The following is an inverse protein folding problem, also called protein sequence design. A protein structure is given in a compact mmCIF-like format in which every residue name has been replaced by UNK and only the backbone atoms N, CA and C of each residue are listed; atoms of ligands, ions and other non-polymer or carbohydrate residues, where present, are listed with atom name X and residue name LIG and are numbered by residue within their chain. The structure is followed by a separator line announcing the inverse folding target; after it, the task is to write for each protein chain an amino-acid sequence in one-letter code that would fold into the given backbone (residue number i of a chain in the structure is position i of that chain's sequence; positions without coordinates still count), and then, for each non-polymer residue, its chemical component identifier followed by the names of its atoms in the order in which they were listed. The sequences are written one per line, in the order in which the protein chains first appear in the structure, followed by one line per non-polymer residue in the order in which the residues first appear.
data_IF_461692346366
#
_entry.id   IF_461692346366
#
_cell.length_a   1.000
_cell.length_b   1.000
_cell.length_c   1.000
_cell.angle_alpha   90.00
_cell.angle_beta   90.00
_cell.angle_gamma   90.00
#
_symmetry.space_group_name_H-M   'P 1'
#
loop_
_entity.id
_entity.type
_entity.pdbx_description
1 polymer ?
#
# COMPACT_ATOMS: atom_id res chain seq x y z
N UNK A 1 22.73 -9.83 -21.54
CA UNK A 1 22.99 -8.68 -20.71
C UNK A 1 21.91 -7.96 -20.36
N UNK A 2 22.73 -8.09 -18.45
CA UNK A 2 22.01 -7.46 -17.75
C UNK A 2 21.85 -5.45 -17.87
N UNK A 3 20.76 -5.42 -18.43
CA UNK A 3 20.68 -4.02 -18.20
C UNK A 3 20.96 -3.42 -17.28
N UNK A 4 22.00 -2.57 -16.52
CA UNK A 4 22.10 -1.95 -15.53
C UNK A 4 21.22 -0.76 -15.38
N UNK A 5 20.40 -0.66 -13.98
CA UNK A 5 19.23 0.18 -14.01
C UNK A 5 19.76 1.31 -13.48
N UNK A 6 19.21 2.07 -14.06
CA UNK A 6 19.95 3.52 -13.73
C UNK A 6 19.30 4.04 -12.64
N UNK A 7 19.36 4.94 -11.49
CA UNK A 7 18.84 5.11 -10.14
C UNK A 7 17.76 6.13 -10.82
N UNK A 8 17.75 6.99 -11.87
CA UNK A 8 16.31 7.55 -12.54
C UNK A 8 15.36 6.62 -12.68
N UNK A 9 15.29 5.78 -13.19
CA UNK A 9 14.28 4.23 -13.21
C UNK A 9 14.04 3.22 -11.87
N UNK A 10 15.21 3.49 -10.84
CA UNK A 10 15.02 3.07 -9.58
C UNK A 10 13.79 4.04 -9.12
N UNK A 11 13.99 5.25 -8.54
CA UNK A 11 13.73 6.00 -8.85
C UNK A 11 11.78 6.25 -9.04
N UNK A 12 12.06 5.87 -10.40
CA UNK A 12 10.41 6.07 -10.71
C UNK A 12 9.80 4.56 -10.43
N UNK A 13 10.07 3.70 -10.30
CA UNK A 13 9.83 2.49 -10.01
C UNK A 13 9.48 2.31 -8.47
N UNK A 14 9.59 2.92 -7.31
CA UNK A 14 9.69 3.34 -6.33
C UNK A 14 8.43 3.84 -5.70
N UNK A 15 8.31 5.26 -6.92
CA UNK A 15 7.23 6.26 -7.21
C UNK A 15 6.09 5.47 -7.45
N UNK A 16 6.10 4.47 -8.33
CA UNK A 16 5.02 3.53 -9.10
C UNK A 16 4.64 2.43 -8.23
N UNK A 17 5.23 1.70 -7.23
CA UNK A 17 5.30 0.91 -6.10
C UNK A 17 4.68 1.49 -5.14
N UNK A 18 4.93 2.63 -4.79
CA UNK A 18 4.32 3.91 -3.65
C UNK A 18 2.78 3.79 -3.92
N UNK A 19 2.30 4.42 -5.60
CA UNK A 19 1.31 4.25 -6.21
C UNK A 19 0.18 3.48 -6.18
N UNK A 20 0.64 2.21 -6.23
CA UNK A 20 -0.04 1.05 -6.23
C UNK A 20 -0.05 0.85 -5.23
N UNK A 21 1.00 0.86 -3.98
CA UNK A 21 0.43 0.68 -2.68
C UNK A 21 -0.49 1.44 -1.81
N UNK A 22 -0.80 2.69 -2.12
CA UNK A 22 -1.46 3.54 -1.76
C UNK A 22 -3.00 3.02 -2.82
N UNK A 23 -3.48 2.75 -3.29
CA UNK A 23 -4.29 2.41 -4.38
C UNK A 23 -4.87 1.19 -3.64
N UNK A 24 -3.99 0.34 -3.01
CA UNK A 24 -4.03 -1.05 -3.11
C UNK A 24 -4.96 -0.66 -1.42
N UNK A 25 -4.06 -0.02 -1.10
CA UNK A 25 -4.34 0.18 0.80
C UNK A 25 -5.69 0.54 0.60
N UNK A 26 -6.13 1.81 0.04
CA UNK A 26 -7.24 2.70 -0.13
C UNK A 26 -8.05 1.52 -0.53
N UNK A 27 -8.53 0.64 -1.99
CA UNK A 27 -9.17 -0.32 -2.53
C UNK A 27 -9.44 -1.11 -0.90
N UNK A 28 -8.71 -1.73 -0.49
CA UNK A 28 -9.04 -2.89 0.78
C UNK A 28 -9.48 -2.14 2.24
N UNK A 29 -9.14 -0.94 2.22
CA UNK A 29 -9.89 -0.11 3.59
C UNK A 29 -11.42 0.31 3.24
N UNK A 30 -11.68 0.35 1.83
CA UNK A 30 -13.14 0.43 1.39
C UNK A 30 -13.55 -0.83 1.61
N UNK A 31 -13.17 -2.41 1.11
CA UNK A 31 -13.95 -3.25 1.16
C UNK A 31 -13.81 -3.70 2.59
N UNK A 32 -12.86 -3.34 3.66
CA UNK A 32 -12.83 -3.45 4.79
C UNK A 32 -14.47 -2.86 6.01
N UNK A 33 -14.40 -1.97 4.92
CA UNK A 33 -15.41 -0.57 5.85
C UNK A 33 -17.01 -1.35 5.43
N UNK A 34 -16.93 -2.03 4.10
CA UNK A 34 -18.30 -2.80 3.59
C UNK A 34 -18.51 -4.36 4.79
N UNK A 35 -17.43 -4.47 4.84
CA UNK A 35 -17.31 -5.84 5.78
C UNK A 35 -18.08 -5.42 7.03
N UNK A 36 -17.56 -4.55 7.72
CA UNK A 36 -18.12 -4.25 8.96
C UNK A 36 -19.24 -3.35 9.06
N UNK A 37 -19.97 -2.79 8.37
CA UNK A 37 -21.03 -2.01 8.26
C UNK A 37 -22.17 -2.83 7.65
N UNK A 38 -21.90 -3.64 6.84
CA UNK A 38 -22.98 -4.75 6.28
C UNK A 38 -23.76 -5.44 7.70
N UNK A 39 -23.19 -4.87 8.72
CA UNK A 39 -23.52 -5.53 10.01
C UNK A 39 -25.00 -4.82 10.12
N UNK A 40 -25.31 -3.18 9.57
CA UNK A 40 -26.25 -2.36 10.11
C UNK A 40 -26.56 -1.82 8.84
N UNK A 41 -28.20 -2.57 8.57
CA UNK A 41 -29.12 -2.47 7.59
C UNK A 41 -29.68 -0.98 7.20
N UNK A 42 -28.44 0.08 6.97
CA UNK A 42 -28.93 1.22 6.38
C UNK A 42 -28.30 1.86 5.22
N UNK A 43 -28.83 1.67 4.40
CA UNK A 43 -29.32 2.38 3.53
C UNK A 43 -28.46 2.18 1.67
N UNK A 44 -29.34 1.83 0.82
CA UNK A 44 -28.84 1.85 -0.49
C UNK A 44 -28.19 2.77 -0.96
N UNK A 45 -27.99 4.36 -0.39
CA UNK A 45 -27.61 5.02 -0.89
C UNK A 45 -25.98 4.78 -0.77
N UNK A 46 -25.97 4.40 0.43
CA UNK A 46 -24.10 4.32 1.06
C UNK A 46 -23.47 3.19 -0.36
N UNK A 47 -24.67 1.69 0.06
CA UNK A 47 -23.97 0.71 -1.25
C UNK A 47 -23.53 1.53 -2.65
N UNK A 48 -24.54 2.28 -2.83
CA UNK A 48 -24.04 2.75 -4.77
C UNK A 48 -22.79 4.05 -4.23
N UNK A 49 -22.55 4.87 -3.34
CA UNK A 49 -21.45 5.32 -3.37
C UNK A 49 -20.10 4.38 -2.85
N UNK A 50 -20.14 3.58 -2.42
CA UNK A 50 -19.26 2.33 -2.14
C UNK A 50 -19.12 1.78 -3.57
N UNK A 51 -19.77 1.29 -3.80
CA UNK A 51 -19.17 0.55 -5.72
C UNK A 51 -18.52 1.42 -6.61
N UNK A 52 -19.43 2.57 -6.40
CA UNK A 52 -18.40 3.59 -6.95
C UNK A 52 -17.03 3.67 -7.04
N UNK A 53 -16.78 4.45 -5.69
CA UNK A 53 -15.73 4.01 -5.21
C UNK A 53 -14.63 2.91 -5.40
N UNK A 54 -15.29 1.70 -5.20
CA UNK A 54 -14.89 0.71 -5.65
C UNK A 54 -14.53 0.37 -7.31
N UNK A 55 -15.06 0.72 -7.89
CA UNK A 55 -15.32 0.70 -9.09
C UNK A 55 -13.94 1.58 -9.83
N UNK A 56 -13.84 3.01 -9.40
CA UNK A 56 -12.49 3.92 -9.40
C UNK A 56 -11.64 3.07 -9.00
N UNK A 57 -11.01 2.25 -7.83
CA UNK A 57 -10.12 1.51 -7.37
C UNK A 57 -10.05 0.93 -8.52
N UNK A 58 -10.50 -0.36 -8.97
CA UNK A 58 -10.33 -1.11 -9.70
C UNK A 58 -9.62 -0.35 -11.02
N UNK A 59 -10.32 0.68 -11.60
CA UNK A 59 -9.69 1.31 -12.60
C UNK A 59 -8.24 1.97 -12.65
N UNK A 60 -8.88 2.65 -11.72
CA UNK A 60 -6.91 3.34 -11.09
C UNK A 60 -5.67 1.72 -10.96
N UNK A 61 -6.11 1.08 -10.05
CA UNK A 61 -5.18 0.11 -9.76
C UNK A 61 -5.22 -0.70 -11.17
N UNK A 62 -5.91 -0.86 -12.16
CA UNK A 62 -5.53 -1.58 -13.24
C UNK A 62 -4.58 -0.87 -14.10
N UNK A 63 -5.09 0.73 -14.20
CA UNK A 63 -4.10 1.36 -14.85
C UNK A 63 -2.75 1.70 -14.25
N UNK A 64 -2.57 1.50 -12.65
CA UNK A 64 -1.10 1.65 -12.60
C UNK A 64 -0.52 0.16 -12.52
N UNK A 65 -1.43 -0.96 -12.97
CA UNK A 65 -0.82 -2.14 -13.19
C UNK A 65 -0.38 -2.69 -14.38
N UNK A 66 -1.37 -2.05 -15.47
CA UNK A 66 -1.05 -1.82 -17.11
C UNK A 66 0.99 -0.99 -17.50
N UNK A 67 0.73 0.22 -16.44
CA UNK A 67 2.05 1.20 -16.66
C UNK A 67 3.24 -0.03 -15.89
N UNK A 68 2.44 -0.49 -14.98
CA UNK A 68 3.79 -1.03 -13.90
C UNK A 68 4.66 -2.43 -14.81
N UNK A 69 3.93 -2.64 -16.32
CA UNK A 69 4.65 -3.82 -16.93
C UNK A 69 6.00 -3.57 -17.38
N UNK A 70 6.44 -1.76 -17.41
CA UNK A 70 7.46 -1.28 -17.95
C UNK A 70 8.91 -1.71 -17.39
N UNK A 71 8.07 -2.06 -15.47
CA UNK A 71 9.16 -2.59 -14.37
C UNK A 71 9.14 -4.22 -14.72
N UNK A 72 8.18 -5.23 -14.96
CA UNK A 72 7.99 -6.52 -14.81
C UNK A 72 9.27 -6.55 -14.15
N UNK A 73 10.43 -6.99 -15.14
CA UNK A 73 11.82 -7.13 -14.50
C UNK A 73 12.13 -7.03 -13.20
N UNK A 74 12.05 -5.67 -12.77
CA UNK A 74 11.99 -5.38 -11.38
C UNK A 74 11.36 -5.19 -10.60
N UNK A 75 10.32 -5.96 -10.27
CA UNK A 75 9.27 -6.25 -9.66
C UNK A 75 9.54 -7.31 -9.35
N UNK A 76 10.13 -8.32 -9.90
CA UNK A 76 10.49 -10.05 -10.19
C UNK A 76 12.24 -9.93 -9.60
N UNK A 77 13.13 -8.98 -9.08
CA UNK A 77 13.90 -8.82 -9.22
C UNK A 77 14.55 -8.85 -7.57
N UNK A 78 15.51 -10.09 -7.10
CA UNK A 78 15.66 -9.66 -5.49
C UNK A 78 16.01 -8.80 -5.40
N UNK A 79 16.42 -7.83 -5.69
CA UNK A 79 16.97 -6.35 -5.31
C UNK A 79 15.46 -5.77 -4.60
N UNK A 80 15.10 -5.59 -6.03
CA UNK A 80 13.44 -4.80 -5.52
C UNK A 80 12.79 -5.64 -4.38
N UNK A 81 12.71 -6.86 -4.11
CA UNK A 81 12.51 -7.51 -2.94
C UNK A 81 13.12 -7.21 -1.35
N UNK A 82 14.17 -6.89 -1.63
CA UNK A 82 15.23 -6.61 -0.46
C UNK A 82 15.00 -5.07 0.09
N UNK A 83 14.84 -4.53 -1.34
CA UNK A 83 14.98 -2.94 -0.94
C UNK A 83 16.42 -2.13 -1.10
N UNK A 84 17.31 -3.15 -1.78
CA UNK A 84 18.48 -2.78 -2.10
C UNK A 84 19.24 -1.97 -3.62
N UNK A 85 18.87 -0.59 -3.98
CA UNK A 85 19.25 0.15 -5.28
C UNK A 85 20.26 0.53 -4.76
N UNK A 86 21.09 1.05 -5.82
CA UNK A 86 22.23 1.77 -6.62
C UNK A 86 22.34 2.83 -5.70
N UNK A 87 20.89 3.65 -5.57
CA UNK A 87 20.71 4.74 -4.79
C UNK A 87 20.69 4.50 -3.17
N UNK A 88 21.43 5.56 -2.46
CA UNK A 88 21.31 5.30 -1.27
C UNK A 88 19.92 5.93 -0.37
N UNK A 89 19.80 6.88 -1.34
CA UNK A 89 18.43 7.59 -0.54
C UNK A 89 17.53 6.64 -0.77
N UNK A 90 17.25 5.80 -2.08
CA UNK A 90 16.04 5.16 -2.42
C UNK A 90 16.22 3.75 -1.59
N UNK A 91 17.43 3.81 -1.02
CA UNK A 91 17.40 2.75 -0.09
C UNK A 91 17.04 3.00 1.07
N UNK A 92 17.30 4.16 1.71
CA UNK A 92 17.11 4.63 3.20
C UNK A 92 15.27 4.79 3.24
N UNK A 93 14.84 5.24 1.79
CA UNK A 93 13.29 5.36 1.84
C UNK A 93 12.53 4.06 1.76
N UNK A 94 12.84 3.36 1.03
CA UNK A 94 12.08 1.97 0.97
C UNK A 94 12.84 1.19 2.17
N UNK A 95 13.80 1.12 2.88
CA UNK A 95 13.59 0.60 4.29
C UNK A 95 12.82 1.29 5.46
N UNK A 96 12.65 2.58 4.94
CA UNK A 96 11.57 3.33 5.96
C UNK A 96 10.57 2.38 5.96
N UNK A 97 10.02 2.83 4.71
CA UNK A 97 8.74 2.29 4.62
C UNK A 97 8.11 0.77 4.95
N UNK A 98 9.13 -0.25 4.64
CA UNK A 98 9.02 -1.45 5.06
C UNK A 98 9.04 -1.31 6.65
N UNK A 99 9.94 -0.64 7.09
CA UNK A 99 10.03 -0.57 8.86
C UNK A 99 8.59 -0.19 9.84
N UNK A 100 8.24 1.22 8.92
CA UNK A 100 6.60 1.58 9.73
C UNK A 100 5.76 0.95 8.99
N UNK A 101 5.83 -0.10 8.17
CA UNK A 101 4.34 -0.96 7.95
C UNK A 101 4.75 -2.28 8.86
N UNK A 102 5.70 -2.95 8.75
CA UNK A 102 6.21 -4.17 9.71
C UNK A 102 5.32 -3.45 11.13
N UNK A 103 6.06 -2.68 11.93
CA UNK A 103 5.28 -1.69 12.79
C UNK A 103 4.28 -1.48 12.84
N UNK A 104 3.28 -1.25 12.08
CA UNK A 104 1.91 -1.31 12.35
C UNK A 104 1.53 -2.54 11.92
N UNK A 105 2.02 -3.90 11.24
CA UNK A 105 1.29 -5.03 11.19
C UNK A 105 1.51 -6.10 12.35
N UNK A 106 2.58 -5.64 13.10
CA UNK A 106 3.22 -6.06 14.33
C UNK A 106 2.25 -5.34 15.28
N UNK A 107 2.38 -4.38 15.62
CA UNK A 107 1.08 -3.45 16.21
C UNK A 107 -0.17 -3.63 16.59
N UNK A 108 -1.21 -3.98 15.31
CA UNK A 108 -2.12 -4.26 15.17
C UNK A 108 -2.42 -5.94 15.58
N UNK A 109 -1.47 -6.67 15.24
CA UNK A 109 -1.53 -7.99 15.37
C UNK A 109 -0.72 -8.38 17.13
N UNK A 110 -0.65 -7.56 17.62
CA UNK A 110 -0.43 -7.89 19.09
C UNK A 110 -1.89 -7.29 19.73
N UNK A 111 -2.60 -6.40 19.43
CA UNK A 111 -4.10 -6.27 19.66
C UNK A 111 -4.66 -6.71 19.63
N UNK A 112 -4.68 -7.68 18.22
CA UNK A 112 -5.06 -8.85 17.78
C UNK A 112 -5.15 -9.72 18.97
N UNK A 113 -3.73 -10.02 19.34
CA UNK A 113 -3.91 -11.30 20.47
C UNK A 113 -4.35 -10.83 21.79
N UNK A 114 -3.97 -9.43 22.11
CA UNK A 114 -4.50 -9.44 23.62
C UNK A 114 -5.91 -8.67 23.54
N UNK A 115 -6.42 -8.69 22.89
CA UNK A 115 -8.54 -8.48 22.46
C UNK A 115 -8.54 -8.90 21.55
N UNK A 116 -8.23 -10.20 20.95
CA UNK A 116 -9.25 -11.33 19.95
C UNK A 116 -10.13 -11.75 20.13
N UNK A 117 -10.52 -12.12 21.37
CA UNK A 117 -12.14 -12.45 22.23
C UNK A 117 -13.04 -11.91 21.51
N UNK A 118 -12.87 -10.44 22.36
CA UNK A 118 -13.45 -9.04 22.33
C UNK A 118 -13.52 -8.40 20.90
N UNK A 119 -12.61 -8.57 19.93
CA UNK A 119 -12.73 -7.88 18.76
C UNK A 119 -13.52 -9.03 17.75
N UNK A 120 -13.72 -10.17 18.08
CA UNK A 120 -14.31 -11.13 17.53
C UNK A 120 -15.87 -11.17 17.32
N UNK A 121 -15.83 -10.35 18.70
CA UNK A 121 -17.18 -9.99 18.72
C UNK A 121 -18.28 -9.44 17.76
N UNK A 122 -16.96 -8.43 17.46
CA UNK A 122 -17.50 -6.70 16.65
C UNK A 122 -17.17 -6.96 15.16
N UNK A 123 -15.47 -7.59 14.64
CA UNK A 123 -15.62 -7.64 13.48
C UNK A 123 -14.76 -8.83 13.04
N UNK A 124 -15.19 -9.59 12.49
CA UNK A 124 -14.76 -11.08 11.66
C UNK A 124 -12.96 -11.06 11.42
N UNK A 125 -12.49 -11.95 11.63
CA UNK A 125 -11.00 -11.80 11.62
C UNK A 125 -10.54 -11.93 10.46
N UNK A 126 -11.55 -12.22 9.60
CA UNK A 126 -11.17 -11.52 7.71
C UNK A 126 -10.81 -10.01 7.66
N UNK A 127 -11.97 -9.22 8.34
CA UNK A 127 -12.25 -7.90 7.82
C UNK A 127 -10.98 -7.31 8.94
N UNK A 128 -10.53 -7.96 10.14
CA UNK A 128 -9.13 -7.34 10.62
C UNK A 128 -7.92 -7.70 9.88
N UNK A 129 -7.98 -8.78 9.46
CA UNK A 129 -7.06 -9.27 8.02
C UNK A 129 -6.80 -8.58 7.29
N UNK A 130 -8.06 -7.85 6.52
CA UNK A 130 -7.86 -7.22 5.34
C UNK A 130 -7.52 -5.57 5.80
N UNK A 131 -8.21 -5.40 6.93
CA UNK A 131 -7.69 -4.20 7.55
C UNK A 131 -6.14 -3.98 7.86
N UNK A 132 -5.49 -4.88 8.81
CA UNK A 132 -3.93 -5.01 8.75
C UNK A 132 -3.47 -4.49 7.66
N UNK A 133 -3.92 -5.85 5.98
CA UNK A 133 -2.74 -5.45 5.29
C UNK A 133 -3.32 -4.29 4.26
N UNK A 134 -4.54 -4.00 4.65
CA UNK A 134 -4.93 -1.91 3.72
C UNK A 134 -3.61 -1.30 4.73
N UNK A 135 -3.48 -1.34 5.63
CA UNK A 135 -2.88 0.10 6.46
C UNK A 135 -1.63 0.03 6.21
N UNK A 136 -0.84 -1.13 5.94
CA UNK A 136 0.36 -1.88 5.54
C UNK A 136 1.12 -1.19 4.69
N UNK A 137 -0.15 -1.19 3.14
CA UNK A 137 -0.01 -0.36 2.02
C UNK A 137 0.04 0.92 2.02
N UNK A 138 -0.83 1.62 3.02
CA UNK A 138 -1.23 2.45 2.85
C UNK A 138 0.09 3.23 3.47
N UNK A 139 0.46 3.05 4.61
CA UNK A 139 1.80 3.30 5.46
C UNK A 139 2.84 3.31 4.42
N UNK A 140 3.54 2.25 3.93
CA UNK A 140 4.20 1.97 3.41
C UNK A 140 4.02 3.00 2.07
N UNK A 141 3.00 2.89 1.03
CA UNK A 141 2.86 3.98 -0.31
C UNK A 141 2.94 5.40 0.54
N UNK A 142 1.95 5.92 1.41
CA UNK A 142 2.15 6.96 1.83
C UNK A 142 3.49 7.72 1.98
N UNK A 143 4.48 6.80 2.63
CA UNK A 143 5.40 7.07 3.63
C UNK A 143 6.89 7.60 2.66
N UNK A 144 6.79 6.72 1.40
CA UNK A 144 7.83 6.68 0.32
C UNK A 144 7.50 7.46 -0.60
N UNK A 145 5.73 7.61 -0.78
CA UNK A 145 6.02 8.83 -1.35
C UNK A 145 5.86 9.95 -1.68
N UNK A 146 5.75 10.56 0.02
CA UNK A 146 5.86 12.01 0.51
C UNK A 146 7.58 12.19 0.73
N UNK A 147 8.49 11.27 0.58
CA UNK A 147 10.09 10.79 0.90
C UNK A 147 10.16 11.35 -0.34
N UNK A 148 9.98 10.53 -1.50
CA UNK A 148 10.47 10.37 -2.75
C UNK A 148 10.42 12.46 -3.71
N UNK A 149 8.83 13.07 -3.02
CA UNK A 149 8.75 14.04 -3.61
C UNK A 149 9.37 15.71 -2.80
N UNK A 150 9.62 14.87 -1.70
CA UNK A 150 10.25 16.16 -0.31
C UNK A 150 11.81 16.45 -1.13
N UNK A 151 12.20 15.01 -1.70
CA UNK A 151 13.56 15.32 -2.69
C UNK A 151 13.92 16.03 -3.52
N UNK A 152 12.57 15.77 -4.63
CA UNK A 152 12.70 16.49 -5.76
C UNK A 152 12.24 18.44 -5.13
N UNK A 153 11.71 18.60 -4.39
CA UNK A 153 11.32 19.71 -3.54
C UNK A 153 12.81 20.38 -3.15
N UNK A 154 13.77 19.51 -2.61
CA UNK A 154 14.90 20.39 -1.96
C UNK A 154 15.70 19.99 -3.34
N UNK A 155 16.16 19.97 -4.53
CA UNK A 155 16.59 19.44 -5.37
C UNK A 155 16.22 21.00 -6.33
N UNK A 156 15.11 21.53 -6.39
CA UNK A 156 14.79 22.44 -7.10
C UNK A 156 15.80 24.20 -6.64
N UNK A 157 16.32 24.81 -7.72
CA UNK A 157 17.32 25.76 -7.90
C UNK A 157 16.57 27.18 -7.32
#
# INVERSE_FOLDING_TARGET
MNKVINPEQEHEYILHNSRISISLGFGLAVLTTDQIFNLSDKSMLVSASFYLIAALFVISTSYFLIKSNKFIKQSFSKNAWMGTYHDEFLNSVSLLGYKLSALVMSLIALLAMCFGDSLSDIVSLKALGTALVSLSFLIYGVVTYIKLHQDEDEEAP
#
